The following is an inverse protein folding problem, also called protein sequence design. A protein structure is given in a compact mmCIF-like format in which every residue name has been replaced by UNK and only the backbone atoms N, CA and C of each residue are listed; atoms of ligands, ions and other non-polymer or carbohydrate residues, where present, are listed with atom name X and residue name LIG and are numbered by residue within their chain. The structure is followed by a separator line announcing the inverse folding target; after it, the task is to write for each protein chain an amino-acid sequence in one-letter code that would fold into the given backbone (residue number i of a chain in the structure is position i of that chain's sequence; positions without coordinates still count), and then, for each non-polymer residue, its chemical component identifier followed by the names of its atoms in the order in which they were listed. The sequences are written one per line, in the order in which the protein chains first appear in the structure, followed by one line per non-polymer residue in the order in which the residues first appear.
data_IF_570449307455
#
_entry.id   IF_570449307455
#
_cell.length_a   1.000
_cell.length_b   1.000
_cell.length_c   1.000
_cell.angle_alpha   90.00
_cell.angle_beta   90.00
_cell.angle_gamma   90.00
#
_symmetry.space_group_name_H-M   'P 1'
#
loop_
_entity.id
_entity.type
_entity.pdbx_description
1 polymer ?
#
# COMPACT_ATOMS: atom_id res chain seq x y z
N UNK A 1 -6.54 0.36 -6.21
CA UNK A 1 -7.30 1.01 -6.38
C UNK A 1 -7.47 1.81 -8.25
N UNK A 2 -6.38 2.00 -8.88
CA UNK A 2 -6.30 2.67 -10.48
C UNK A 2 -6.08 0.73 -10.90
N UNK A 3 -6.36 -0.11 -10.77
CA UNK A 3 -6.10 -1.04 -11.96
C UNK A 3 -6.98 -1.15 -13.29
N UNK A 4 -8.31 -0.73 -13.50
CA UNK A 4 -9.04 -0.43 -14.47
C UNK A 4 -8.00 0.70 -14.97
N UNK A 5 -7.80 1.91 -15.01
CA UNK A 5 -7.10 2.67 -15.27
C UNK A 5 -5.87 2.17 -15.80
N UNK A 6 -4.48 1.35 -15.41
CA UNK A 6 -3.59 1.01 -15.60
C UNK A 6 -3.47 0.01 -16.19
N UNK A 7 -4.98 -0.72 -16.35
CA UNK A 7 -5.31 -2.13 -17.83
C UNK A 7 -5.61 -0.86 -19.15
N UNK A 8 -6.60 -0.25 -18.88
CA UNK A 8 -6.62 0.59 -19.98
C UNK A 8 -5.38 0.96 -20.61
N UNK A 9 -4.45 1.92 -19.80
CA UNK A 9 -3.24 2.74 -20.51
C UNK A 9 -2.12 1.59 -20.90
N UNK A 10 -1.64 0.30 -20.27
CA UNK A 10 -1.18 -0.61 -21.23
C UNK A 10 -1.97 -1.16 -22.34
N UNK A 11 -2.78 -0.80 -22.96
CA UNK A 11 -3.19 -1.16 -24.24
C UNK A 11 -2.79 -0.10 -25.03
N UNK A 12 -2.26 1.04 -24.92
CA UNK A 12 -2.29 2.10 -25.42
C UNK A 12 -0.31 2.54 -25.91
N UNK A 13 0.24 3.27 -26.67
CA UNK A 13 1.50 3.42 -26.65
C UNK A 13 1.55 4.50 -25.59
N UNK A 14 2.21 4.18 -24.63
CA UNK A 14 3.09 4.87 -23.55
C UNK A 14 4.05 5.01 -23.49
N UNK A 15 4.67 6.68 -24.38
CA UNK A 15 6.05 6.91 -25.04
C UNK A 15 6.58 7.47 -24.04
N UNK A 16 6.62 8.11 -23.38
CA UNK A 16 6.91 8.53 -22.02
C UNK A 16 6.30 8.56 -21.12
N UNK A 17 7.26 8.42 -19.48
CA UNK A 17 6.50 8.41 -18.06
C UNK A 17 8.25 9.45 -17.98
N UNK A 18 7.69 10.47 -17.33
CA UNK A 18 8.18 11.53 -16.49
C UNK A 18 7.79 11.72 -14.70
N UNK A 19 8.63 11.13 -14.27
CA UNK A 19 9.11 11.37 -12.79
C UNK A 19 9.70 12.21 -12.05
N UNK A 20 8.25 13.18 -11.60
CA UNK A 20 9.07 14.06 -11.08
C UNK A 20 9.30 14.09 -9.38
N UNK A 21 8.78 13.11 -9.20
CA UNK A 21 9.15 12.61 -7.11
C UNK A 21 8.29 13.84 -6.87
N UNK A 22 8.73 14.71 -5.60
CA UNK A 22 8.46 15.86 -4.84
C UNK A 22 8.52 16.96 -5.23
N UNK A 23 9.15 16.87 -6.90
CA UNK A 23 9.88 18.40 -6.88
C UNK A 23 8.41 19.05 -8.45
N UNK A 24 7.54 17.82 -8.14
CA UNK A 24 6.21 18.63 -9.55
C UNK A 24 5.53 19.68 -9.04
N UNK A 25 5.39 20.13 -7.51
CA UNK A 25 4.66 21.10 -7.42
C UNK A 25 5.52 22.26 -6.27
N UNK A 26 6.22 23.05 -6.83
CA UNK A 26 6.77 23.76 -5.52
C UNK A 26 5.57 23.99 -4.32
N UNK A 27 6.39 23.54 -2.98
CA UNK A 27 5.88 23.70 -1.68
C UNK A 27 5.05 22.52 -1.31
N UNK A 28 4.57 21.37 -1.77
CA UNK A 28 4.09 20.29 -1.80
C UNK A 28 4.38 18.74 -1.41
N UNK A 29 4.70 18.12 -0.94
CA UNK A 29 5.48 17.17 -0.56
C UNK A 29 4.45 15.69 -1.34
N UNK A 30 4.10 16.11 -2.54
CA UNK A 30 3.35 14.68 -3.18
C UNK A 30 4.30 14.53 -4.53
N UNK A 31 4.68 13.05 -4.44
CA UNK A 31 5.09 12.63 -5.57
C UNK A 31 4.09 12.84 -6.93
N UNK A 32 4.85 12.90 -7.69
CA UNK A 32 3.98 13.26 -9.03
C UNK A 32 4.69 12.42 -10.38
N UNK A 33 4.22 12.56 -11.28
CA UNK A 33 4.41 11.66 -12.77
C UNK A 33 3.69 12.18 -13.60
N UNK A 34 4.03 12.65 -14.94
CA UNK A 34 3.23 12.54 -16.12
C UNK A 34 3.68 11.30 -17.27
N UNK A 35 2.49 10.89 -17.71
CA UNK A 35 2.36 10.11 -18.88
C UNK A 35 2.33 11.01 -20.07
N UNK A 36 3.00 10.30 -21.08
CA UNK A 36 2.62 11.01 -22.69
C UNK A 36 2.01 9.20 -22.98
N UNK A 37 0.96 9.69 -23.83
CA UNK A 37 0.47 8.80 -24.26
C UNK A 37 -0.11 9.15 -26.28
N UNK A 38 0.28 8.12 -26.87
CA UNK A 38 -0.16 8.40 -28.09
C UNK A 38 -1.36 7.04 -28.73
N UNK A 39 -2.16 8.15 -28.96
CA UNK A 39 -3.90 7.00 -28.89
C UNK A 39 -3.96 6.34 -29.67
N UNK A 40 -3.32 6.43 -30.95
CA UNK A 40 -3.33 6.17 -32.25
C UNK A 40 -1.83 5.11 -32.56
N UNK A 41 -1.35 4.64 -31.56
CA UNK A 41 -0.07 4.09 -31.77
C UNK A 41 -0.15 2.49 -30.69
N UNK A 42 0.85 1.76 -31.03
CA UNK A 42 0.90 0.82 -30.71
C UNK A 42 2.05 0.60 -29.80
N UNK A 43 1.93 -0.20 -28.53
CA UNK A 43 2.53 -0.36 -27.61
C UNK A 43 3.92 -1.12 -28.20
N UNK A 44 4.88 -0.20 -27.69
CA UNK A 44 6.21 -0.58 -28.12
C UNK A 44 7.63 -0.34 -26.91
N UNK A 45 8.45 0.84 -26.89
CA UNK A 45 9.52 1.30 -26.06
C UNK A 45 8.62 2.31 -25.26
N UNK A 46 8.68 2.57 -24.22
CA UNK A 46 8.45 3.56 -23.40
C UNK A 46 9.85 4.17 -22.76
N UNK A 47 9.88 5.65 -23.06
CA UNK A 47 11.35 6.35 -21.92
C UNK A 47 10.94 6.68 -20.57
N UNK A 48 11.83 5.84 -19.61
CA UNK A 48 11.37 6.72 -18.55
C UNK A 48 12.44 8.04 -18.00
N UNK A 49 12.20 8.85 -17.35
CA UNK A 49 13.17 9.74 -16.97
C UNK A 49 12.53 9.96 -15.41
N UNK A 50 13.89 10.09 -14.94
CA UNK A 50 13.59 10.24 -13.62
C UNK A 50 14.20 12.22 -13.27
N UNK A 51 13.04 12.89 -13.11
CA UNK A 51 13.97 14.64 -12.55
C UNK A 51 14.97 14.60 -11.39
N UNK A 52 14.27 13.57 -10.27
CA UNK A 52 14.22 13.82 -8.99
C UNK A 52 16.49 12.91 -9.04
N UNK A 53 16.35 12.01 -9.47
CA UNK A 53 17.45 10.90 -9.63
C UNK A 53 18.14 10.91 -10.88
N UNK A 54 18.07 11.81 -11.81
CA UNK A 54 18.67 12.09 -13.33
C UNK A 54 18.94 10.53 -14.15
N UNK A 55 17.89 10.13 -13.89
CA UNK A 55 17.37 8.61 -14.52
C UNK A 55 16.92 8.72 -16.16
N UNK A 56 17.58 8.48 -17.12
CA UNK A 56 17.29 8.34 -18.07
C UNK A 56 17.49 6.73 -18.84
N UNK A 57 15.99 6.10 -19.47
CA UNK A 57 15.78 4.57 -19.70
C UNK A 57 15.06 4.48 -20.75
N UNK A 58 15.49 3.47 -21.41
CA UNK A 58 14.30 3.28 -22.83
C UNK A 58 13.84 1.63 -22.66
N UNK A 59 13.16 1.21 -22.06
CA UNK A 59 12.24 -0.38 -21.85
C UNK A 59 10.95 -0.50 -22.72
N UNK A 60 11.00 -1.33 -22.73
CA UNK A 60 9.65 -2.11 -23.80
C UNK A 60 8.56 -2.39 -22.46
N UNK A 61 7.52 -1.17 -23.42
CA UNK A 61 6.32 -1.26 -22.84
C UNK A 61 5.31 -2.64 -21.77
N UNK A 62 5.75 -3.69 -22.39
CA UNK A 62 5.53 -4.76 -21.94
C UNK A 62 6.00 -5.24 -20.57
N UNK A 63 7.51 -4.57 -20.56
CA UNK A 63 8.56 -4.88 -19.55
C UNK A 63 8.56 -4.14 -18.32
N UNK A 64 8.01 -2.76 -17.90
CA UNK A 64 7.51 -1.74 -17.26
C UNK A 64 6.24 -2.24 -16.70
N UNK A 65 4.89 -3.03 -17.72
CA UNK A 65 3.55 -2.94 -17.48
C UNK A 65 3.06 -4.38 -17.30
N UNK A 66 4.56 -5.33 -16.76
CA UNK A 66 4.23 -6.80 -16.71
C UNK A 66 2.68 -7.07 -16.02
N UNK A 67 1.59 -7.53 -16.24
CA UNK A 67 0.65 -7.60 -15.72
C UNK A 67 0.61 -8.95 -14.46
N UNK A 68 1.65 -9.54 -14.38
CA UNK A 68 2.14 -10.65 -12.72
C UNK A 68 3.12 -9.46 -11.95
N UNK A 69 3.31 -8.58 -12.17
CA UNK A 69 3.20 -7.56 -11.39
C UNK A 69 1.98 -6.61 -10.97
N UNK A 70 1.98 -6.36 -9.49
CA UNK A 70 0.46 -5.66 -9.10
C UNK A 70 0.49 -4.30 -9.34
N UNK A 71 1.81 -3.63 -9.65
CA UNK A 71 2.12 -2.16 -10.21
C UNK A 71 2.97 -2.10 -11.28
N UNK A 72 2.87 -1.01 -11.60
CA UNK A 72 3.90 -0.71 -12.90
C UNK A 72 5.05 -0.71 -11.71
N UNK A 73 6.50 -1.06 -12.88
CA UNK A 73 7.69 -1.03 -12.15
C UNK A 73 8.11 -0.24 -13.01
N UNK A 74 8.32 1.16 -12.95
CA UNK A 74 9.11 2.34 -14.38
C UNK A 74 10.57 2.09 -13.80
N UNK A 75 11.46 1.97 -13.25
CA UNK A 75 12.22 1.38 -12.72
C UNK A 75 13.00 0.21 -12.38
N UNK A 76 11.86 -0.65 -13.24
CA UNK A 76 12.65 -2.43 -13.36
C UNK A 76 14.22 -2.84 -13.98
N UNK A 77 14.46 -3.20 -13.46
CA UNK A 77 15.89 -4.05 -13.37
C UNK A 77 16.46 -5.42 -13.06
N UNK A 78 17.23 -5.82 -13.56
CA UNK A 78 17.46 -7.46 -13.14
C UNK A 78 17.70 -7.83 -12.14
N UNK A 79 17.98 -6.78 -11.09
CA UNK A 79 18.11 -7.14 -9.51
C UNK A 79 16.77 -7.59 -9.61
N UNK A 80 15.85 -6.58 -9.75
CA UNK A 80 14.35 -6.06 -9.38
C UNK A 80 14.12 -7.68 -9.65
N UNK A 81 14.21 -8.31 -10.81
CA UNK A 81 14.11 -9.27 -11.33
C UNK A 81 14.05 -10.52 -10.73
N UNK A 82 15.38 -10.63 -10.57
CA UNK A 82 16.31 -11.71 -9.20
C UNK A 82 15.01 -11.85 -8.05
N UNK A 83 15.21 -10.70 -7.47
CA UNK A 83 14.35 -10.79 -6.25
C UNK A 83 12.47 -11.42 -6.42
N UNK A 84 11.98 -10.61 -7.61
CA UNK A 84 10.35 -11.19 -7.85
C UNK A 84 10.42 -13.11 -8.19
N UNK A 85 11.35 -13.34 -8.75
CA UNK A 85 11.57 -14.72 -9.09
C UNK A 85 11.50 -15.71 -7.63
N UNK A 86 12.05 -14.95 -6.44
CA UNK A 86 11.77 -15.49 -5.04
C UNK A 86 10.32 -14.96 -4.30
N UNK A 87 9.68 -14.29 -4.99
CA UNK A 87 8.26 -13.92 -4.58
C UNK A 87 6.71 -14.43 -5.18
N UNK A 88 5.87 -15.04 -4.31
CA UNK A 88 4.59 -14.72 -4.93
C UNK A 88 3.71 -13.60 -4.78
N UNK A 89 2.91 -13.20 -5.62
CA UNK A 89 2.25 -12.07 -5.90
C UNK A 89 0.90 -12.30 -5.65
N UNK A 90 0.49 -11.70 -4.85
CA UNK A 90 -0.98 -11.33 -4.85
C UNK A 90 -1.82 -12.84 -3.69
N UNK A 91 -0.65 -13.00 -3.00
CA UNK A 91 -0.70 -14.20 -1.69
C UNK A 91 -2.25 -13.59 -0.56
N UNK A 92 -2.10 -12.63 -0.37
CA UNK A 92 -2.88 -12.13 0.76
C UNK A 92 -4.03 -11.09 -0.43
N UNK A 93 -5.27 -11.43 0.36
CA UNK A 93 -6.27 -10.21 0.13
C UNK A 93 -6.33 -8.79 1.11
N UNK A 94 -6.00 -7.77 0.78
CA UNK A 94 -5.64 -6.61 1.71
C UNK A 94 -7.01 -6.04 2.14
N UNK A 95 -7.04 -5.64 3.30
CA UNK A 95 -8.14 -4.79 3.81
C UNK A 95 -7.55 -3.82 4.75
N UNK A 96 -7.98 -2.40 4.55
CA UNK A 96 -7.61 -1.55 5.40
C UNK A 96 -8.93 -0.74 5.51
N UNK A 97 -8.68 -0.64 6.91
CA UNK A 97 -10.21 0.21 7.58
C UNK A 97 -10.12 1.75 7.42
N UNK A 98 -11.05 2.56 6.49
CA UNK A 98 -11.17 3.96 6.88
C UNK A 98 -12.58 4.59 7.32
N UNK A 99 -12.71 3.97 8.52
CA UNK A 99 -13.94 4.18 8.99
C UNK A 99 -13.88 4.81 10.05
N UNK A 100 -12.44 4.34 10.74
CA UNK A 100 -12.42 4.50 12.09
C UNK A 100 -11.38 5.56 12.41
N UNK A 101 -12.23 6.90 12.87
CA UNK A 101 -11.83 8.17 13.12
C UNK A 101 -11.55 8.23 14.76
N UNK A 102 -10.88 9.38 14.92
CA UNK A 102 -10.41 9.99 16.42
C UNK A 102 -11.93 10.47 17.27
N UNK A 103 -12.58 10.40 16.50
CA UNK A 103 -14.41 10.34 17.10
C UNK A 103 -14.86 9.58 17.61
N UNK A 104 -14.66 8.32 17.04
CA UNK A 104 -15.48 7.09 17.79
C UNK A 104 -14.12 6.15 18.44
N UNK A 105 -13.15 6.74 19.07
CA UNK A 105 -12.04 6.13 19.76
C UNK A 105 -12.13 7.29 21.06
N UNK A 106 -11.69 6.49 22.44
CA UNK A 106 -11.73 6.80 24.00
C UNK A 106 -9.95 5.61 24.56
N UNK A 107 -10.08 6.37 25.37
CA UNK A 107 -8.76 6.24 26.29
C UNK A 107 -8.85 4.66 26.93
N UNK A 108 -10.02 4.62 27.44
CA UNK A 108 -10.83 3.18 27.87
C UNK A 108 -11.95 2.46 26.84
N UNK A 109 -12.05 1.60 26.80
CA UNK A 109 -13.34 0.96 26.47
C UNK A 109 -13.69 -0.71 26.24
N UNK A 110 -14.68 -1.13 25.64
CA UNK A 110 -14.67 -3.15 25.24
C UNK A 110 -13.80 -3.19 24.59
N UNK A 111 -13.24 -2.37 23.35
CA UNK A 111 -12.71 -3.25 22.17
C UNK A 111 -11.36 -2.27 22.14
N UNK A 112 -10.35 -3.09 22.09
CA UNK A 112 -9.12 -2.44 21.88
C UNK A 112 -8.84 -2.21 19.85
N UNK A 113 -8.47 -1.20 19.89
CA UNK A 113 -8.02 -0.92 18.42
C UNK A 113 -6.39 0.01 18.50
N UNK A 114 -6.26 -1.40 17.55
CA UNK A 114 -4.39 -1.70 17.36
C UNK A 114 -4.19 -0.39 16.14
N UNK A 115 -3.29 -0.29 16.23
CA UNK A 115 -2.34 1.29 15.32
C UNK A 115 -1.38 0.45 15.34
N UNK A 116 -0.17 1.11 14.12
CA UNK A 116 0.91 0.90 13.83
C UNK A 116 1.88 0.26 14.81
N UNK A 117 1.75 1.82 15.54
CA UNK A 117 2.77 1.34 16.71
C UNK A 117 2.48 0.71 18.07
N UNK A 118 1.32 -0.36 17.71
CA UNK A 118 1.03 -1.60 18.76
C UNK A 118 1.78 -2.19 18.56
N UNK A 119 2.49 -2.29 17.28
CA UNK A 119 3.20 -3.97 16.42
C UNK A 119 4.28 -3.71 16.88
N UNK A 120 5.13 -4.46 17.91
CA UNK A 120 6.88 -4.28 18.11
C UNK A 120 7.20 -4.25 16.70
N UNK A 121 8.93 -3.69 16.71
CA UNK A 121 9.48 -3.37 15.77
C UNK A 121 9.80 -5.63 15.20
N UNK A 122 10.10 -6.07 16.09
CA UNK A 122 10.63 -7.72 15.47
C UNK A 122 8.62 -8.19 14.63
N UNK A 123 7.88 -7.80 15.12
CA UNK A 123 6.51 -8.10 14.70
C UNK A 123 5.93 -8.82 15.59
N UNK A 124 6.71 -9.55 16.69
CA UNK A 124 6.00 -10.48 17.76
C UNK A 124 4.99 -10.32 18.62
N UNK A 125 5.19 -8.92 18.89
CA UNK A 125 3.85 -8.74 20.29
C UNK A 125 3.13 -7.73 20.11
N UNK A 126 2.32 -7.34 20.38
CA UNK A 126 1.47 -6.26 21.15
C UNK A 126 2.04 -5.17 21.95
N UNK A 127 2.50 -3.64 21.85
CA UNK A 127 2.76 -3.36 22.47
C UNK A 127 1.74 -2.79 23.68
N UNK A 128 1.88 -2.41 24.84
CA UNK A 128 0.97 -1.41 25.33
C UNK A 128 1.77 0.02 25.38
N UNK A 129 1.29 1.24 24.84
CA UNK A 129 1.27 2.53 25.17
C UNK A 129 0.65 3.51 25.52
N UNK A 130 0.94 3.92 26.72
CA UNK A 130 0.63 4.88 26.96
C UNK A 130 0.15 6.46 26.88
N UNK A 131 -0.72 6.67 27.01
CA UNK A 131 -1.63 7.90 26.11
C UNK A 131 -1.21 7.33 24.10
N UNK A 132 -1.05 6.33 23.94
CA UNK A 132 -1.86 5.86 22.63
C UNK A 132 -2.26 5.08 22.29
N UNK A 133 -2.80 4.11 23.30
CA UNK A 133 -3.38 3.06 22.81
C UNK A 133 -5.24 3.70 22.82
N UNK A 134 -5.93 2.79 22.37
CA UNK A 134 -7.54 3.86 22.02
C UNK A 134 -8.35 2.55 21.56
N UNK A 135 -9.06 2.35 22.43
CA UNK A 135 -10.89 2.09 22.31
C UNK A 135 -11.61 2.10 21.90
N UNK A 136 -12.92 1.22 21.27
CA UNK A 136 -14.24 1.66 20.54
C UNK A 136 -15.21 0.68 21.42
N UNK A 137 -16.61 1.39 21.60
CA UNK A 137 -17.73 0.44 22.30
C UNK A 137 -18.38 -0.53 21.11
N UNK A 138 -18.41 -1.52 21.95
CA UNK A 138 -18.89 -2.75 21.43
C UNK A 138 -20.24 -2.22 19.84
N UNK A 139 -20.57 -1.33 20.69
CA UNK A 139 -22.16 -0.60 19.81
C UNK A 139 -21.71 0.04 18.43
N UNK A 140 -20.24 1.04 18.74
CA UNK A 140 -19.74 2.09 17.54
C UNK A 140 -19.55 0.71 16.51
N UNK A 141 -18.53 -0.23 17.29
CA UNK A 141 -17.67 -1.29 16.29
C UNK A 141 -18.55 -2.28 15.57
N UNK A 142 -20.02 -2.59 15.41
CA UNK A 142 -20.82 -3.35 15.00
C UNK A 142 -21.34 -2.57 13.84
N UNK A 143 -20.80 -1.40 13.52
CA UNK A 143 -21.56 -0.41 12.64
C UNK A 143 -20.77 -0.67 11.10
N UNK A 144 -19.14 -0.63 11.71
CA UNK A 144 -18.30 -0.87 10.81
C UNK A 144 -17.88 -2.11 9.93
N UNK A 145 -17.08 -1.74 8.95
CA UNK A 145 -16.87 -3.25 7.89
C UNK A 145 -15.76 -3.88 8.97
N UNK A 146 -14.88 -3.67 9.59
CA UNK A 146 -13.57 -3.86 10.37
C UNK A 146 -13.85 -5.02 11.42
N UNK A 147 -15.55 -5.22 11.47
CA UNK A 147 -15.84 -5.71 12.34
C UNK A 147 -15.89 -7.27 12.63
N UNK A 148 -16.21 -7.59 11.25
CA UNK A 148 -15.99 -8.75 10.69
C UNK A 148 -15.12 -9.73 11.17
N UNK A 149 -13.71 -8.52 11.36
CA UNK A 149 -12.47 -9.16 11.61
C UNK A 149 -11.75 -9.41 13.19
N UNK A 150 -13.00 -8.89 14.14
CA UNK A 150 -13.30 -8.77 15.55
C UNK A 150 -12.46 -10.13 16.12
N UNK A 151 -13.42 -11.48 16.00
CA UNK A 151 -12.72 -12.56 16.38
C UNK A 151 -12.28 -13.44 15.06
N UNK A 152 -11.46 -12.90 14.59
CA UNK A 152 -10.55 -14.05 13.37
C UNK A 152 -9.06 -13.48 13.64
N UNK A 153 -8.56 -14.92 14.21
CA UNK A 153 -6.91 -14.58 14.29
C UNK A 153 -6.11 -15.16 13.11
N UNK A 154 -6.69 -15.98 12.27
CA UNK A 154 -6.42 -16.37 11.14
C UNK A 154 -5.88 -15.25 9.91
N UNK A 155 -5.46 -14.46 10.26
CA UNK A 155 -5.21 -13.14 9.10
C UNK A 155 -4.06 -12.22 9.77
N UNK A 156 -3.28 -11.89 9.15
CA UNK A 156 -2.16 -10.72 9.56
C UNK A 156 -2.36 -9.19 9.53
N UNK A 157 -1.46 -8.54 10.53
CA UNK A 157 -1.71 -7.45 10.65
C UNK A 157 -0.41 -6.86 10.60
N UNK A 158 -0.24 -5.63 9.37
CA UNK A 158 1.01 -5.16 8.61
C UNK A 158 0.91 -3.70 8.73
N UNK A 159 2.02 -2.85 9.21
CA UNK A 159 1.67 -1.89 9.58
C UNK A 159 1.85 -1.15 8.34
N UNK A 160 1.02 0.35 7.64
CA UNK A 160 0.65 0.52 5.94
C UNK A 160 2.28 1.54 5.76
N UNK A 161 2.84 1.97 6.65
CA UNK A 161 3.79 3.10 6.77
C UNK A 161 4.87 2.44 7.68
N UNK A 162 6.30 1.84 7.64
CA UNK A 162 7.04 1.48 8.32
C UNK A 162 8.51 1.40 7.14
N UNK A 163 9.37 2.04 7.87
CA UNK A 163 11.12 1.49 7.42
C UNK A 163 11.63 0.18 8.03
N UNK A 164 10.65 -0.29 8.57
CA UNK A 164 11.12 -2.13 8.91
C UNK A 164 9.59 -2.41 8.68
N UNK A 165 9.75 -3.60 7.54
CA UNK A 165 8.90 -4.34 7.11
C UNK A 165 8.20 -5.56 8.26
N UNK A 166 7.36 -5.46 8.33
CA UNK A 166 6.86 -6.56 9.88
C UNK A 166 5.13 -6.91 10.09
N UNK A 167 5.66 -7.82 10.22
CA UNK A 167 3.79 -8.50 10.07
C UNK A 167 3.77 -9.34 11.13
N UNK A 168 2.60 -9.61 12.10
CA UNK A 168 1.81 -10.41 12.71
C UNK A 168 0.79 -11.09 12.87
N UNK A 169 0.48 -12.29 13.50
CA UNK A 169 -0.94 -12.41 13.57
C UNK A 169 -2.15 -11.85 14.39
N UNK A 170 -3.06 -11.98 13.91
CA UNK A 170 -4.14 -10.88 14.92
C UNK A 170 -4.63 -11.48 16.01
N UNK A 171 -4.42 -10.64 17.18
CA UNK A 171 -5.43 -10.70 18.58
C UNK A 171 -6.67 -11.13 17.58
N UNK A 172 -6.97 -11.88 18.40
CA UNK A 172 -8.81 -12.03 18.61
C UNK A 172 -9.28 -10.59 19.54
N UNK A 173 -10.45 -10.24 19.40
CA UNK A 173 -10.98 -9.41 20.34
C UNK A 173 -10.57 -7.91 20.50
N UNK A 174 -9.63 -7.27 18.77
CA UNK A 174 -9.02 -6.50 18.60
C UNK A 174 -9.65 -6.15 17.35
N UNK A 175 -9.46 -4.89 17.06
CA UNK A 175 -9.92 -4.16 15.65
C UNK A 175 -8.66 -3.31 15.44
N UNK A 176 -8.77 -2.76 14.02
CA UNK A 176 -7.67 -2.23 13.87
C UNK A 176 -8.24 -0.82 13.14
N UNK A 177 -7.00 0.42 13.36
CA UNK A 177 -7.08 1.67 12.24
C UNK A 177 -6.53 2.06 11.06
N UNK A 178 -6.76 2.43 10.36
CA UNK A 178 -6.18 2.94 8.67
C UNK A 178 -4.46 3.00 8.85
N UNK A 179 -4.31 2.93 9.94
CA UNK A 179 -2.98 2.43 10.00
C UNK A 179 -2.01 0.97 9.66
N UNK A 180 -3.26 0.83 10.02
CA UNK A 180 -2.66 -1.05 9.54
C UNK A 180 -3.34 -1.70 8.23
N UNK A 181 -2.98 -3.13 7.77
CA UNK A 181 -3.70 -2.99 6.73
C UNK A 181 -3.82 -4.85 7.45
N UNK A 182 -5.00 -5.60 7.19
CA UNK A 182 -5.35 -6.72 7.24
C UNK A 182 -5.19 -7.53 6.37
N UNK A 183 -4.07 -8.47 6.55
CA UNK A 183 -3.97 -9.72 5.73
C UNK A 183 -4.95 -10.39 5.55
N UNK A 184 -5.76 -10.92 4.29
CA UNK A 184 -6.44 -11.77 4.58
C UNK A 184 -6.27 -13.42 3.50
#
# INVERSE_FOLDING_TARGET
EFAKTREYLSKKAVECIIDFGEKGFPGVLVETLAIFINNQGRPSNTRVVSITHGIYLTQTQSYIFDRKLPYWIIYRNREFDKVCKQLDFNVFRVFRDRQITNKLLSDAGEIRVLKSRNISDDGKTVLDIDGYDSYISSASARTLAVFEYLQKDNVYLTPNMTYKPRMMRKPKNTLVNGSLAILV
#
